data_IF_936745292811
#
_entry.id   IF_936745292811
#
_cell.length_a   1.000
_cell.length_b   1.000
_cell.length_c   1.000
_cell.angle_alpha   90.00
_cell.angle_beta   90.00
_cell.angle_gamma   90.00
#
_symmetry.space_group_name_H-M   'P 1'
#
loop_
_entity.id
_entity.type
_entity.pdbx_description
1 polymer ?
#
# COMPACT_ATOMS: atom_id res chain seq x y z
N UNK A 1 2.39 -1.26 13.65
CA UNK A 1 1.10 -0.29 13.41
C UNK A 1 2.18 1.19 13.21
N UNK A 2 1.15 1.77 12.06
CA UNK A 2 1.78 3.07 11.70
C UNK A 2 0.75 4.21 12.69
N UNK A 3 1.61 5.22 12.96
CA UNK A 3 1.21 6.21 13.97
C UNK A 3 -0.39 7.00 13.18
N UNK A 4 -0.53 6.98 11.97
CA UNK A 4 -1.05 7.80 11.01
C UNK A 4 -1.91 7.07 10.80
N UNK A 5 -2.22 5.75 10.77
CA UNK A 5 -3.19 4.69 10.91
C UNK A 5 -3.70 4.56 12.37
N UNK A 6 -3.24 4.64 13.23
CA UNK A 6 -3.80 4.79 14.59
C UNK A 6 -4.70 5.87 14.63
N UNK A 7 -4.09 7.04 14.09
CA UNK A 7 -5.20 8.22 14.21
C UNK A 7 -5.98 8.46 13.39
N UNK A 8 -6.16 7.73 12.30
CA UNK A 8 -7.21 7.65 11.61
C UNK A 8 -8.59 6.64 11.96
N UNK A 9 -7.93 5.55 12.81
CA UNK A 9 -9.15 4.44 13.64
C UNK A 9 -9.35 5.49 14.60
N UNK A 10 -8.59 6.41 15.27
CA UNK A 10 -8.72 7.21 16.47
C UNK A 10 -10.24 7.91 16.10
N UNK A 11 -10.80 8.41 15.01
CA UNK A 11 -11.55 9.43 14.45
C UNK A 11 -13.04 8.83 15.17
N UNK A 12 -13.34 10.15 16.03
CA UNK A 12 -14.83 9.95 16.61
C UNK A 12 -14.35 9.63 18.35
N UNK A 13 -13.33 9.35 18.46
CA UNK A 13 -13.01 9.18 19.64
C UNK A 13 -12.60 10.10 20.67
N UNK A 14 -13.03 10.55 22.07
CA UNK A 14 -12.06 11.41 22.64
C UNK A 14 -10.84 11.20 22.86
N UNK A 15 -9.82 12.49 22.64
CA UNK A 15 -8.43 12.72 23.14
C UNK A 15 -7.95 13.83 23.72
N UNK A 16 -6.74 13.73 24.13
CA UNK A 16 -6.02 14.54 24.99
C UNK A 16 -4.63 15.27 23.79
N UNK A 17 -4.61 16.11 23.67
CA UNK A 17 -3.69 16.80 22.92
C UNK A 17 -3.28 17.89 23.95
N UNK A 18 -1.30 17.49 23.69
CA UNK A 18 -0.57 18.70 24.44
C UNK A 18 0.49 19.15 23.03
N UNK A 19 0.20 20.46 23.43
CA UNK A 19 1.08 21.08 22.57
C UNK A 19 2.34 21.73 22.86
N UNK A 20 3.62 22.10 22.18
CA UNK A 20 4.82 22.42 22.54
C UNK A 20 4.86 23.70 23.64
N UNK A 21 3.84 24.31 23.34
CA UNK A 21 3.99 25.35 24.35
C UNK A 21 3.60 24.99 25.65
N UNK A 22 2.63 23.78 26.00
CA UNK A 22 2.61 23.65 26.76
C UNK A 22 0.74 23.21 27.43
N UNK A 23 -0.13 24.22 26.42
CA UNK A 23 -1.20 24.04 25.89
C UNK A 23 -1.48 22.62 25.98
N UNK A 24 -3.03 22.38 27.06
CA UNK A 24 -3.54 20.87 25.89
C UNK A 24 -5.15 21.42 25.78
N UNK A 25 -5.38 20.33 24.92
CA UNK A 25 -6.49 20.37 23.89
C UNK A 25 -7.43 19.45 24.63
N UNK A 26 -8.26 19.24 25.19
CA UNK A 26 -9.63 17.79 25.20
C UNK A 26 -10.90 17.69 24.71
N UNK A 27 -11.03 16.90 23.67
CA UNK A 27 -11.54 16.86 23.08
C UNK A 27 -12.15 15.64 21.65
N UNK A 28 -13.20 15.29 21.04
CA UNK A 28 -13.19 14.29 20.09
C UNK A 28 -12.57 14.49 19.12
N UNK A 29 -11.78 14.00 18.34
CA UNK A 29 -11.32 13.88 17.05
C UNK A 29 -12.24 13.57 16.01
N UNK A 30 -12.33 14.59 15.26
CA UNK A 30 -13.18 14.66 13.92
C UNK A 30 -12.71 14.05 12.83
N UNK A 31 -11.42 14.76 12.09
CA UNK A 31 -10.58 14.90 11.83
C UNK A 31 -8.89 14.46 11.60
N UNK A 32 -8.25 13.73 11.15
CA UNK A 32 -6.52 14.21 10.81
C UNK A 32 -5.98 13.85 9.65
N UNK A 33 -5.29 14.64 8.96
CA UNK A 33 -4.72 14.49 7.85
C UNK A 33 -2.76 14.25 7.91
N UNK A 34 -2.56 13.96 7.02
CA UNK A 34 -1.39 13.43 6.49
C UNK A 34 -0.02 13.68 7.53
N UNK A 35 -0.11 15.44 7.54
CA UNK A 35 0.39 16.55 8.30
C UNK A 35 0.20 16.14 9.77
N UNK A 36 -0.31 15.60 10.37
CA UNK A 36 -1.00 14.93 12.16
C UNK A 36 -1.60 16.54 12.43
N UNK A 37 -2.39 17.66 10.81
CA UNK A 37 -3.31 18.75 11.08
C UNK A 37 -4.69 17.87 11.60
N UNK A 38 -5.12 18.42 13.10
CA UNK A 38 -6.32 17.84 13.70
C UNK A 38 -7.23 18.70 13.60
N UNK A 39 -8.78 18.53 13.50
CA UNK A 39 -9.94 18.86 14.08
C UNK A 39 -10.54 18.12 14.89
N UNK A 40 -10.79 18.91 16.05
CA UNK A 40 -11.51 18.60 17.12
C UNK A 40 -12.80 19.30 17.23
N UNK A 41 -13.68 18.44 18.12
CA UNK A 41 -15.29 19.02 18.48
C UNK A 41 -15.21 18.99 19.97
N UNK A 42 -15.82 20.15 20.78
CA UNK A 42 -16.64 20.21 21.70
C UNK A 42 -14.87 20.05 22.96
N UNK A 43 -14.13 21.26 22.37
CA UNK A 43 -13.22 21.37 22.98
C UNK A 43 -13.01 22.28 23.91
N UNK A 44 -11.66 21.53 25.54
CA UNK A 44 -11.49 22.02 26.47
C UNK A 44 -10.33 22.35 26.50
N UNK A 45 -10.12 23.88 26.12
CA UNK A 45 -8.31 24.19 26.01
C UNK A 45 -8.31 24.48 27.88
N UNK A 46 -6.71 24.22 28.20
CA UNK A 46 -6.00 24.51 29.28
C UNK A 46 -5.05 25.11 29.36
N UNK A 47 -4.97 26.25 29.63
CA UNK A 47 -3.53 27.03 30.01
C UNK A 47 -2.51 26.10 30.11
N UNK A 48 -0.88 26.82 30.31
CA UNK A 48 -0.17 26.33 30.47
C UNK A 48 0.24 25.78 31.53
N UNK A 49 -0.26 26.84 32.27
CA UNK A 49 0.09 26.22 34.19
C UNK A 49 -1.62 25.97 34.93
N UNK A 50 -2.03 25.70 33.63
CA UNK A 50 -3.23 24.61 34.35
C UNK A 50 -4.66 26.05 35.18
N UNK A 51 -4.44 26.72 35.06
CA UNK A 51 -5.16 27.83 35.64
C UNK A 51 -6.45 28.51 35.21
N UNK A 52 -6.44 28.22 33.71
CA UNK A 52 -7.70 29.17 32.80
C UNK A 52 -8.11 27.92 31.93
N UNK A 53 -9.37 28.03 31.29
CA UNK A 53 -10.08 27.00 30.96
C UNK A 53 -10.99 27.92 29.77
N UNK A 54 -10.90 27.22 28.89
CA UNK A 54 -11.64 27.83 27.32
C UNK A 54 -12.53 26.55 27.17
N UNK A 55 -13.50 26.84 26.57
CA UNK A 55 -14.65 25.63 26.16
C UNK A 55 -14.85 26.34 24.50
N UNK A 56 -14.80 25.67 23.65
CA UNK A 56 -14.88 26.07 22.35
C UNK A 56 -15.74 24.38 21.68
N UNK A 57 -17.00 25.27 20.02
CA UNK A 57 -17.47 23.94 20.03
C UNK A 57 -16.44 23.31 18.91
N UNK A 58 -15.41 23.79 18.46
CA UNK A 58 -14.31 23.50 17.25
C UNK A 58 -12.94 24.08 17.68
N UNK A 59 -12.39 22.92 17.10
CA UNK A 59 -10.96 23.67 17.28
C UNK A 59 -10.32 23.10 16.15
N UNK A 60 -8.97 23.48 15.70
CA UNK A 60 -7.92 23.40 14.06
C UNK A 60 -6.52 23.42 15.01
N UNK A 61 -5.89 22.46 14.78
CA UNK A 61 -4.57 22.35 15.63
C UNK A 61 -3.54 22.05 14.49
N UNK A 62 -2.66 22.90 14.12
CA UNK A 62 -1.55 22.56 12.77
C UNK A 62 -0.60 20.75 13.81
N UNK A 63 -0.11 20.40 12.92
CA UNK A 63 0.84 19.25 12.99
C UNK A 63 1.90 19.29 13.76
N UNK A 64 2.69 20.07 13.27
CA UNK A 64 3.87 20.38 13.60
C UNK A 64 4.21 21.40 15.00
N UNK A 65 2.81 21.66 15.98
CA UNK A 65 2.77 22.49 17.05
C UNK A 65 2.37 21.30 18.00
N UNK A 66 2.38 20.30 17.42
CA UNK A 66 1.48 19.20 18.28
C UNK A 66 3.14 18.76 19.39
N UNK A 67 3.09 18.06 20.40
CA UNK A 67 3.90 17.07 21.48
C UNK A 67 3.79 16.01 21.40
N UNK A 68 2.23 15.48 21.87
CA UNK A 68 1.99 14.26 22.19
C UNK A 68 0.53 14.80 22.10
N UNK A 69 -0.25 13.05 21.79
CA UNK A 69 -1.23 12.50 21.95
C UNK A 69 -1.92 11.74 23.17
N UNK A 70 -2.62 11.65 23.73
CA UNK A 70 -2.96 10.48 24.46
C UNK A 70 -4.74 10.03 23.89
N UNK A 71 -4.72 8.41 22.97
CA UNK A 71 -5.70 8.22 22.59
C UNK A 71 -6.07 7.09 23.56
N UNK A 72 -7.63 6.98 23.23
CA UNK A 72 -7.94 5.72 24.11
C UNK A 72 -7.76 3.99 23.77
N UNK A 73 -7.54 3.48 25.17
CA UNK A 73 -7.23 1.71 24.93
C UNK A 73 -8.10 1.75 24.30
N UNK A 74 -9.23 1.56 23.95
CA UNK A 74 -10.51 0.92 22.80
C UNK A 74 -10.04 1.31 21.32
N UNK A 75 -9.29 2.39 20.88
CA UNK A 75 -8.80 2.44 20.01
C UNK A 75 -7.63 1.47 19.68
N UNK A 76 -6.86 1.05 20.18
CA UNK A 76 -5.72 0.39 19.96
C UNK A 76 -6.36 -0.72 19.71
N UNK A 77 -7.30 -1.31 20.17
CA UNK A 77 -7.89 -2.88 20.29
C UNK A 77 -8.47 -3.26 18.66
N UNK A 78 -9.18 -1.84 18.32
CA UNK A 78 -9.61 -1.96 17.28
C UNK A 78 -8.99 -1.94 15.47
N UNK A 79 -7.43 -1.14 15.70
CA UNK A 79 -6.25 -1.28 15.07
C UNK A 79 -5.87 -2.76 14.89
N UNK A 80 -5.74 -3.53 16.01
CA UNK A 80 -5.28 -4.64 16.15
C UNK A 80 -6.27 -5.59 15.21
N UNK A 81 -7.78 -5.75 15.54
CA UNK A 81 -8.37 -6.36 14.61
C UNK A 81 -8.41 -5.65 13.08
N UNK A 82 -8.50 -4.73 12.67
CA UNK A 82 -7.95 -4.78 11.16
C UNK A 82 -6.49 -5.05 10.72
N UNK A 83 -6.09 -4.95 11.50
CA UNK A 83 -4.61 -5.97 10.60
C UNK A 83 -4.52 -6.81 10.88
N UNK A 84 -5.58 -7.72 11.52
CA UNK A 84 -5.80 -9.41 11.41
C UNK A 84 -6.25 -9.71 10.02
N UNK A 85 -7.41 -9.29 10.05
CA UNK A 85 -8.32 -8.89 9.14
C UNK A 85 -7.79 -9.00 7.78
N UNK A 86 -6.75 -8.06 7.40
CA UNK A 86 -5.96 -7.71 6.33
C UNK A 86 -4.76 -8.70 5.98
N UNK A 87 -4.17 -9.30 6.89
CA UNK A 87 -3.13 -10.36 7.15
C UNK A 87 -3.99 -11.82 6.47
N UNK A 88 -5.00 -12.17 6.57
CA UNK A 88 -5.91 -13.11 6.21
C UNK A 88 -7.01 -12.88 4.77
N UNK A 89 -6.50 -11.83 4.45
CA UNK A 89 -6.70 -11.58 2.80
C UNK A 89 -5.50 -11.93 1.98
N UNK A 90 -4.52 -12.47 2.46
CA UNK A 90 -3.98 -13.40 0.98
C UNK A 90 -5.09 -14.00 0.06
N UNK A 91 -4.52 -13.71 -0.84
CA UNK A 91 -5.10 -14.18 -1.84
C UNK A 91 -5.32 -15.92 -2.06
N UNK A 92 -6.34 -16.57 -2.05
CA UNK A 92 -5.92 -17.70 -2.05
C UNK A 92 -5.48 -18.38 -3.60
N UNK A 93 -4.04 -19.00 -3.76
CA UNK A 93 -4.15 -19.60 -5.06
C UNK A 93 -3.72 -18.68 -6.01
N UNK A 94 -2.49 -18.66 -6.04
CA UNK A 94 -1.33 -18.86 -6.88
C UNK A 94 -0.93 -20.18 -6.94
N UNK A 95 -1.51 -21.27 -7.66
CA UNK A 95 -1.08 -22.73 -7.46
C UNK A 95 0.45 -23.01 -7.16
N UNK A 96 0.74 -23.29 -6.71
CA UNK A 96 1.71 -24.12 -6.91
C UNK A 96 1.41 -25.94 -6.65
N UNK A 97 0.60 -26.35 -7.51
CA UNK A 97 0.18 -27.52 -7.95
C UNK A 97 1.52 -27.76 -9.02
N UNK A 98 2.67 -28.54 -8.26
CA UNK A 98 3.24 -29.47 -8.76
C UNK A 98 3.37 -30.64 -7.88
N UNK A 99 1.96 -31.61 -8.22
CA UNK A 99 2.27 -32.85 -7.89
C UNK A 99 1.29 -33.86 -8.60
N UNK A 100 1.61 -34.29 -9.55
CA UNK A 100 1.24 -35.45 -10.19
C UNK A 100 2.22 -35.91 -10.91
N UNK A 101 2.95 -37.19 -9.77
CA UNK A 101 3.36 -38.48 -9.92
C UNK A 101 1.93 -39.49 -10.49
N UNK A 102 2.31 -39.78 -12.26
CA UNK A 102 1.87 -40.78 -13.05
C UNK A 102 2.69 -41.96 -12.88
N UNK A 103 2.00 -42.79 -11.76
CA UNK A 103 2.87 -43.94 -11.17
C UNK A 103 2.10 -45.09 -11.95
N UNK A 104 2.19 -45.34 -13.19
CA UNK A 104 1.15 -46.61 -14.21
C UNK A 104 2.31 -47.11 -14.18
N UNK A 105 3.03 -48.85 -13.78
CA UNK A 105 3.12 -49.74 -14.17
C UNK A 105 1.96 -50.83 -13.83
N UNK A 106 1.77 -52.13 -14.58
CA UNK A 106 2.68 -53.06 -15.22
C UNK A 106 1.72 -53.45 -16.78
N UNK A 107 2.91 -53.97 -17.76
CA UNK A 107 2.58 -55.08 -18.77
C UNK A 107 1.70 -54.37 -20.27
N UNK A 108 2.95 -55.24 -21.06
CA UNK A 108 2.22 -55.93 -22.31
C UNK A 108 3.05 -55.04 -23.71
N UNK A 109 3.89 -56.32 -24.12
CA UNK A 109 4.51 -56.31 -25.56
C UNK A 109 4.91 -55.49 -26.50
N UNK A 110 5.64 -56.03 -27.10
CA UNK A 110 6.22 -55.46 -28.84
C UNK A 110 5.33 -55.43 -29.78
N UNK A 111 5.41 -54.47 -30.52
CA UNK A 111 4.90 -54.84 -32.40
C UNK A 111 6.54 -54.10 -32.86
N UNK A 112 7.15 -54.54 -33.99
CA UNK A 112 7.87 -54.56 -34.71
C UNK A 112 7.22 -53.92 -36.04
N UNK A 113 8.01 -52.95 -36.81
CA UNK A 113 7.80 -52.52 -38.25
C UNK A 113 8.67 -51.13 -38.40
N UNK A 114 10.23 -50.88 -39.16
CA UNK A 114 10.60 -51.38 -40.42
C UNK A 114 10.70 -50.17 -41.06
N UNK A 115 11.69 -49.45 -41.46
CA UNK A 115 11.90 -48.61 -42.60
C UNK A 115 12.90 -47.46 -42.51
N UNK A 116 14.03 -47.64 -42.48
CA UNK A 116 15.28 -47.28 -44.27
C UNK A 116 15.44 -45.52 -44.02
N UNK A 117 16.17 -44.98 -43.75
CA UNK A 117 17.58 -44.62 -44.40
C UNK A 117 17.60 -43.41 -44.99
N UNK A 118 18.16 -42.36 -44.91
CA UNK A 118 20.08 -42.53 -45.28
C UNK A 118 20.43 -40.67 -44.57
N UNK A 119 21.96 -41.04 -44.09
CA UNK A 119 22.82 -40.75 -43.99
C UNK A 119 23.17 -39.32 -45.21
N UNK A 120 23.77 -37.73 -44.95
CA UNK A 120 25.05 -37.75 -44.05
C UNK A 120 24.88 -35.76 -44.31
N UNK A 121 26.06 -35.26 -43.80
CA UNK A 121 26.93 -34.10 -44.36
C UNK A 121 25.99 -32.76 -44.88
N UNK A 122 26.01 -31.70 -43.65
CA UNK A 122 27.47 -31.25 -43.03
C UNK A 122 28.16 -30.17 -43.61
N UNK A 123 28.05 -29.15 -42.56
CA UNK A 123 28.96 -27.53 -43.17
C UNK A 123 29.08 -26.63 -41.65
N UNK A 124 29.64 -26.21 -41.37
CA UNK A 124 29.88 -25.26 -39.88
C UNK A 124 30.49 -24.05 -40.46
N UNK A 125 29.89 -23.05 -39.77
CA UNK A 125 31.03 -21.78 -39.80
C UNK A 125 29.97 -20.73 -39.35
N UNK A 126 30.61 -20.35 -38.00
CA UNK A 126 31.55 -19.22 -37.69
C UNK A 126 31.55 -17.94 -38.09
N UNK A 127 31.30 -16.96 -37.69
CA UNK A 127 32.00 -15.36 -37.88
C UNK A 127 30.52 -14.23 -37.37
N UNK A 128 31.37 -13.76 -36.52
CA UNK A 128 30.31 -12.66 -36.17
C UNK A 128 30.33 -11.48 -36.63
N UNK A 129 29.40 -10.01 -36.19
CA UNK A 129 29.31 -9.24 -36.55
C UNK A 129 28.77 -8.05 -35.72
N UNK A 130 29.25 -6.98 -35.41
CA UNK A 130 28.94 -5.62 -34.26
C UNK A 130 28.96 -5.07 -35.93
N UNK A 131 27.72 -4.15 -35.22
CA UNK A 131 26.82 -2.80 -36.13
C UNK A 131 26.25 -1.96 -35.26
N UNK A 132 26.96 -0.56 -35.43
CA UNK A 132 26.07 0.66 -34.55
C UNK A 132 25.45 1.40 -35.87
N UNK A 133 24.36 1.98 -35.76
CA UNK A 133 24.39 2.85 -36.17
C UNK A 133 22.84 3.39 -35.85
N UNK A 134 22.04 4.51 -35.38
CA UNK A 134 21.89 5.56 -35.26
C UNK A 134 21.40 5.98 -36.16
N UNK A 135 20.02 7.36 -36.09
CA UNK A 135 19.26 8.26 -36.86
C UNK A 135 18.02 8.22 -37.24
N UNK A 136 16.99 9.24 -36.83
CA UNK A 136 15.73 9.92 -37.27
C UNK A 136 14.87 9.66 -36.06
N UNK A 137 14.54 10.59 -35.21
CA UNK A 137 13.85 11.90 -35.38
C UNK A 137 12.41 11.72 -36.96
N UNK A 138 11.52 11.56 -36.40
CA UNK A 138 10.75 13.32 -35.98
C UNK A 138 9.07 12.67 -35.97
N UNK A 139 8.59 13.60 -34.84
CA UNK A 139 6.81 13.41 -35.07
C UNK A 139 6.18 13.60 -33.86
N UNK A 140 6.24 14.96 -33.45
CA UNK A 140 5.14 15.44 -32.72
C UNK A 140 4.04 15.37 -33.49
N UNK A 141 3.03 15.29 -32.88
CA UNK A 141 1.49 15.77 -33.70
C UNK A 141 1.00 16.54 -32.30
N UNK A 142 0.42 17.76 -32.52
CA UNK A 142 -0.04 18.91 -32.27
C UNK A 142 -1.32 19.22 -32.65
N UNK A 143 -2.45 18.86 -32.03
CA UNK A 143 -3.99 19.89 -32.84
C UNK A 143 -5.27 18.73 -32.12
N UNK A 144 -5.99 19.53 -31.50
CA UNK A 144 -6.91 20.61 -31.82
C UNK A 144 -7.96 20.79 -32.09
N UNK A 145 -8.74 21.34 -31.71
CA UNK A 145 -10.04 22.01 -31.47
C UNK A 145 -10.82 21.08 -30.71
N UNK A 146 -11.64 22.26 -29.90
CA UNK A 146 -13.15 22.53 -30.02
C UNK A 146 -14.35 22.25 -29.73
N UNK A 147 -14.86 22.29 -28.82
CA UNK A 147 -15.81 23.54 -28.42
C UNK A 147 -17.08 23.19 -28.12
N UNK A 148 -17.81 23.71 -27.02
CA UNK A 148 -19.12 24.20 -26.75
C UNK A 148 -20.34 22.97 -26.42
N UNK A 149 -20.68 23.32 -25.52
CA UNK A 149 -22.02 22.34 -24.90
C UNK A 149 -22.39 22.90 -23.47
#
# INVERSE_FOLDING_TARGET
MLPLSLLKTAQGHPMLVELKNGETYNGHLVNCDTWMNIHLREVICTSKDGDRFWRMPECYIRGNTIKYLRVPDEVIDKVQEETKSRSDRKPPGVGRGRGRVREEGPGGKQAKGVGHGVDDAGSRGLGGGRGRGLTGKTGINKGGGRGRG
#
